data_IF_565881677258
#
_entry.id   IF_565881677258
#
_cell.length_a   1.000
_cell.length_b   1.000
_cell.length_c   1.000
_cell.angle_alpha   90.00
_cell.angle_beta   90.00
_cell.angle_gamma   90.00
#
_symmetry.space_group_name_H-M   'P 1'
#
loop_
_entity.id
_entity.type
_entity.pdbx_description
1 polymer ?
#
# COMPACT_ATOMS: atom_id res chain seq x y z
N UNK A 1 34.52 9.29 -55.23
CA UNK A 1 32.45 9.48 -55.79
C UNK A 1 31.92 8.55 -55.08
N UNK A 2 31.08 8.63 -54.02
CA UNK A 2 30.36 7.04 -54.12
C UNK A 2 30.11 7.40 -52.50
N UNK A 3 29.17 7.82 -52.34
CA UNK A 3 28.74 8.32 -50.48
C UNK A 3 27.45 8.92 -51.00
N UNK A 4 26.57 8.20 -50.94
CA UNK A 4 24.97 9.04 -50.95
C UNK A 4 23.92 8.11 -51.72
N UNK A 5 23.67 7.19 -50.70
CA UNK A 5 22.54 6.24 -50.95
C UNK A 5 22.34 5.48 -49.80
N UNK A 6 21.90 6.26 -48.37
CA UNK A 6 21.73 5.70 -47.47
C UNK A 6 20.27 6.32 -47.01
N UNK A 7 19.35 5.33 -47.53
CA UNK A 7 17.56 5.30 -47.64
C UNK A 7 17.01 5.64 -46.77
N UNK A 8 16.36 6.59 -47.13
CA UNK A 8 14.87 7.01 -45.98
C UNK A 8 13.98 5.76 -45.76
N UNK A 9 14.46 5.38 -44.55
CA UNK A 9 13.39 4.52 -44.08
C UNK A 9 11.89 4.79 -44.16
N UNK A 10 11.30 4.63 -44.69
CA UNK A 10 9.85 4.66 -44.80
C UNK A 10 8.92 4.85 -43.58
N UNK A 11 8.73 5.97 -42.46
CA UNK A 11 7.86 5.77 -41.52
C UNK A 11 6.52 4.06 -42.18
N UNK A 12 6.58 3.21 -41.69
CA UNK A 12 5.70 2.48 -41.42
C UNK A 12 4.42 3.40 -41.66
N UNK A 13 3.52 3.65 -42.06
CA UNK A 13 2.04 4.39 -42.04
C UNK A 13 1.05 3.29 -41.52
N UNK A 14 1.07 3.51 -39.92
CA UNK A 14 -0.14 2.42 -39.04
C UNK A 14 -1.79 3.19 -40.16
N UNK A 15 -1.93 1.93 -40.45
CA UNK A 15 -2.92 1.94 -41.21
C UNK A 15 -4.01 1.99 -39.91
N UNK A 16 -4.59 3.07 -39.91
CA UNK A 16 -6.07 2.99 -38.35
C UNK A 16 -6.91 2.32 -39.49
N UNK A 17 -7.48 1.10 -39.02
CA UNK A 17 -8.38 0.19 -39.33
C UNK A 17 -9.77 0.83 -38.72
N UNK A 18 -10.80 1.04 -39.80
CA UNK A 18 -11.48 1.95 -39.81
C UNK A 18 -12.51 1.14 -38.71
N UNK A 19 -13.07 1.35 -37.74
CA UNK A 19 -13.89 0.56 -36.87
C UNK A 19 -15.00 0.72 -37.06
N UNK A 20 -15.62 -0.94 -37.38
CA UNK A 20 -16.35 -1.21 -37.77
C UNK A 20 -18.14 -0.80 -36.86
N UNK A 21 -19.05 -0.92 -37.29
CA UNK A 21 -20.43 -0.05 -36.09
C UNK A 21 -20.74 -1.25 -35.01
N UNK A 22 -19.85 -2.70 -35.12
CA UNK A 22 -20.26 -3.59 -34.17
C UNK A 22 -18.69 -3.14 -32.61
N UNK A 23 -17.54 -2.62 -33.54
CA UNK A 23 -16.84 -1.61 -32.50
C UNK A 23 -17.05 -0.54 -31.88
N UNK A 24 -17.85 0.20 -32.64
CA UNK A 24 -18.77 1.10 -32.24
C UNK A 24 -19.73 1.20 -30.83
N UNK A 25 -20.26 0.02 -30.52
CA UNK A 25 -21.33 -0.16 -29.76
C UNK A 25 -20.27 -0.74 -28.60
N UNK A 26 -19.33 -1.70 -28.93
CA UNK A 26 -18.57 -2.30 -28.12
C UNK A 26 -18.43 -1.33 -27.04
N UNK A 27 -18.01 -0.73 -28.03
CA UNK A 27 -16.62 0.87 -27.17
C UNK A 27 -17.54 1.58 -26.42
N UNK A 28 -18.89 1.74 -26.89
CA UNK A 28 -19.54 2.41 -26.44
C UNK A 28 -19.92 2.06 -24.64
N UNK A 29 -20.63 0.89 -25.06
CA UNK A 29 -20.75 -0.22 -23.49
C UNK A 29 -19.32 0.07 -22.70
N UNK A 30 -18.78 -0.49 -23.17
CA UNK A 30 -17.37 -0.56 -22.83
C UNK A 30 -16.96 0.78 -21.61
N UNK A 31 -17.26 1.95 -22.39
CA UNK A 31 -16.97 2.84 -21.40
C UNK A 31 -17.83 3.66 -20.90
N UNK A 32 -19.34 3.21 -21.15
CA UNK A 32 -20.50 4.01 -20.12
C UNK A 32 -20.24 3.01 -19.11
N UNK A 33 -19.97 1.23 -19.62
CA UNK A 33 -19.75 0.75 -18.08
C UNK A 33 -18.52 1.33 -17.37
N UNK A 34 -17.32 1.89 -17.68
CA UNK A 34 -16.12 2.16 -17.13
C UNK A 34 -16.54 3.38 -16.45
N UNK A 35 -17.34 4.40 -16.88
CA UNK A 35 -17.69 5.31 -16.18
C UNK A 35 -18.51 5.34 -15.27
N UNK A 36 -19.47 4.58 -14.94
CA UNK A 36 -20.38 4.03 -14.23
C UNK A 36 -19.62 3.66 -13.12
N UNK A 37 -18.73 2.49 -13.36
CA UNK A 37 -17.52 2.45 -11.98
C UNK A 37 -16.96 3.36 -11.39
N UNK A 38 -16.35 3.90 -12.29
CA UNK A 38 -15.74 5.38 -11.82
C UNK A 38 -16.55 6.35 -10.44
N UNK A 39 -17.74 6.51 -11.05
CA UNK A 39 -18.80 7.31 -10.58
C UNK A 39 -19.23 6.76 -9.05
N UNK A 40 -19.84 5.17 -9.18
CA UNK A 40 -19.72 4.46 -8.45
C UNK A 40 -18.83 4.04 -6.97
N UNK A 41 -17.21 4.31 -7.33
CA UNK A 41 -16.44 3.96 -7.16
C UNK A 41 -15.82 5.76 -6.23
N UNK A 42 -15.58 6.98 -6.58
CA UNK A 42 -15.03 8.21 -6.68
C UNK A 42 -15.92 8.25 -5.93
N UNK A 43 -17.48 8.74 -6.53
CA UNK A 43 -18.41 9.68 -5.89
C UNK A 43 -18.47 8.97 -3.89
N UNK A 44 -18.41 8.01 -3.56
CA UNK A 44 -18.88 8.11 -1.75
C UNK A 44 -16.90 8.62 -1.26
N UNK A 45 -16.11 8.62 -2.05
CA UNK A 45 -14.84 9.08 -1.52
C UNK A 45 -14.81 10.73 -1.53
N UNK A 46 -15.40 11.35 -2.54
CA UNK A 46 -15.83 12.55 -2.85
C UNK A 46 -16.40 12.90 -1.86
N UNK A 47 -17.75 12.53 -1.78
CA UNK A 47 -18.70 13.10 -1.32
C UNK A 47 -17.85 12.79 0.94
N UNK A 48 -17.34 12.11 1.21
CA UNK A 48 -16.53 12.01 2.29
C UNK A 48 -15.16 13.47 2.18
N UNK A 49 -14.73 13.49 1.23
CA UNK A 49 -14.04 15.01 1.25
C UNK A 49 -15.08 15.86 0.95
N UNK A 50 -15.71 16.70 0.81
CA UNK A 50 -16.96 17.71 1.13
C UNK A 50 -17.47 17.49 2.07
N UNK A 51 -17.72 16.78 2.97
CA UNK A 51 -18.72 16.44 4.14
C UNK A 51 -17.53 16.64 5.49
N UNK A 52 -16.26 16.75 5.20
CA UNK A 52 -15.37 17.08 6.23
C UNK A 52 -15.06 18.23 6.31
N UNK A 53 -15.51 18.97 5.51
CA UNK A 53 -15.52 20.58 5.72
C UNK A 53 -16.47 21.74 5.48
N UNK A 54 -17.64 20.97 5.47
CA UNK A 54 -18.92 21.05 5.31
C UNK A 54 -19.44 21.55 6.50
N UNK A 55 -21.08 22.37 6.92
CA UNK A 55 -21.98 22.56 7.91
C UNK A 55 -22.31 21.30 8.54
N UNK A 56 -21.85 20.85 9.84
CA UNK A 56 -22.83 19.67 10.30
C UNK A 56 -23.63 19.59 9.88
N UNK A 57 -24.37 20.37 10.80
CA UNK A 57 -26.01 20.14 10.66
C UNK A 57 -26.55 20.09 8.99
N UNK A 58 -25.70 20.63 7.40
CA UNK A 58 -26.15 20.56 6.21
C UNK A 58 -25.50 18.96 5.83
N UNK A 59 -25.10 18.33 7.02
CA UNK A 59 -24.35 17.04 6.57
C UNK A 59 -25.42 15.98 6.96
N UNK A 60 -25.92 16.20 8.33
CA UNK A 60 -26.49 15.47 9.07
C UNK A 60 -28.37 15.36 8.50
N UNK A 61 -28.76 16.64 7.84
CA UNK A 61 -29.81 17.07 6.56
C UNK A 61 -29.92 16.44 5.46
N UNK A 62 -28.70 15.76 4.69
CA UNK A 62 -28.75 15.43 3.64
C UNK A 62 -28.56 16.37 3.05
N UNK A 63 -28.15 17.80 2.81
CA UNK A 63 -28.44 18.90 1.60
C UNK A 63 -27.19 19.20 1.03
N UNK A 64 -26.10 18.13 1.19
CA UNK A 64 -24.56 18.38 0.64
C UNK A 64 -24.86 16.93 -0.66
N UNK A 65 -25.01 17.03 -1.65
CA UNK A 65 -24.10 15.86 -2.73
C UNK A 65 -23.37 16.39 -3.14
N UNK A 66 -23.10 17.87 -3.75
CA UNK A 66 -22.05 18.07 -4.56
C UNK A 66 -21.02 18.64 -4.21
N UNK A 67 -21.36 19.68 -4.19
CA UNK A 67 -20.83 21.14 -3.57
C UNK A 67 -20.56 21.39 -1.83
N UNK A 68 -19.63 21.58 -1.11
CA UNK A 68 -19.76 21.82 0.49
C UNK A 68 -20.92 22.92 0.33
N UNK A 69 -21.67 22.68 1.40
CA UNK A 69 -22.29 23.74 2.19
C UNK A 69 -21.57 24.38 3.52
N UNK A 70 -21.92 25.95 3.78
CA UNK A 70 -21.43 26.28 5.16
C UNK A 70 -19.83 25.73 5.50
N UNK A 71 -18.59 26.25 4.49
CA UNK A 71 -17.50 25.82 4.64
C UNK A 71 -16.86 26.35 6.16
N UNK A 72 -16.71 25.36 6.86
CA UNK A 72 -15.70 24.68 8.15
C UNK A 72 -14.90 23.85 8.60
N UNK A 73 -13.70 24.46 9.02
CA UNK A 73 -12.79 23.66 9.58
C UNK A 73 -12.78 22.92 11.21
N UNK A 74 -13.84 22.83 11.88
CA UNK A 74 -14.09 23.04 12.92
C UNK A 74 -13.69 21.20 13.49
N UNK A 75 -14.20 20.16 12.84
CA UNK A 75 -13.61 18.96 12.70
C UNK A 75 -12.05 18.53 12.44
N UNK A 76 -11.30 19.20 11.61
CA UNK A 76 -9.86 19.57 11.72
C UNK A 76 -9.56 19.97 12.55
N UNK A 77 -9.82 21.47 12.85
CA UNK A 77 -9.15 21.80 14.51
C UNK A 77 -9.03 21.07 15.70
N UNK A 78 -10.24 20.52 15.71
CA UNK A 78 -10.20 19.54 17.31
C UNK A 78 -9.85 18.62 17.24
N UNK A 79 -9.63 17.57 15.70
CA UNK A 79 -8.45 16.37 15.38
C UNK A 79 -7.05 17.12 15.96
N UNK A 80 -7.20 17.68 15.44
CA UNK A 80 -5.32 18.63 15.59
C UNK A 80 -5.10 18.48 16.92
N UNK A 81 -6.40 19.16 17.87
CA UNK A 81 -6.28 19.37 19.12
C UNK A 81 -5.76 18.16 20.19
N UNK A 82 -5.91 17.15 19.20
CA UNK A 82 -5.56 15.74 20.18
C UNK A 82 -3.96 15.82 20.25
N UNK A 83 -3.63 15.85 21.51
CA UNK A 83 -2.09 15.39 21.45
C UNK A 83 -1.93 14.17 21.14
N UNK A 84 -2.53 13.15 21.45
CA UNK A 84 -2.60 11.78 21.19
C UNK A 84 -2.23 11.77 19.34
N UNK A 85 -2.77 12.10 18.75
CA UNK A 85 -3.05 11.78 17.44
C UNK A 85 -1.19 11.97 16.39
N UNK A 86 -0.59 13.12 17.05
CA UNK A 86 0.54 13.17 16.74
C UNK A 86 1.89 12.85 16.87
N UNK A 87 1.47 11.76 18.40
CA UNK A 87 1.80 10.62 18.85
C UNK A 87 1.78 9.43 18.03
N UNK A 88 0.59 9.17 17.35
CA UNK A 88 -0.15 7.89 16.67
C UNK A 88 0.73 8.45 15.39
N UNK A 89 1.04 9.77 14.91
CA UNK A 89 1.27 9.93 13.55
C UNK A 89 3.01 9.87 13.34
N UNK A 90 3.38 10.32 14.28
CA UNK A 90 5.17 9.73 14.99
C UNK A 90 5.52 8.21 14.25
N UNK A 91 4.58 7.86 15.44
CA UNK A 91 4.69 5.95 16.00
C UNK A 91 4.42 5.35 14.16
N UNK A 92 3.10 5.78 13.79
CA UNK A 92 3.14 4.97 12.37
C UNK A 92 4.30 5.22 11.36
N UNK A 93 4.68 6.81 11.11
CA UNK A 93 5.94 6.90 10.51
C UNK A 93 7.34 6.22 10.82
N UNK A 94 7.04 6.11 12.06
CA UNK A 94 8.44 4.74 12.51
C UNK A 94 8.42 4.09 12.11
N UNK A 95 7.19 3.13 12.66
CA UNK A 95 6.55 1.73 11.82
C UNK A 95 6.47 1.33 10.54
N UNK A 96 6.01 2.59 9.50
CA UNK A 96 6.46 2.49 8.23
C UNK A 96 7.81 1.98 7.76
N UNK A 97 8.40 3.44 7.93
CA UNK A 97 9.95 3.38 7.70
C UNK A 97 10.74 1.79 8.17
N UNK A 98 10.68 1.90 9.81
CA UNK A 98 11.60 0.57 9.69
C UNK A 98 10.69 -0.58 9.24
N UNK A 99 9.09 -0.75 9.37
CA UNK A 99 8.87 -2.53 8.84
C UNK A 99 9.12 -2.69 7.71
N UNK A 100 9.12 -1.61 6.91
CA UNK A 100 8.79 -1.04 5.33
C UNK A 100 10.69 -1.98 5.15
N UNK A 101 11.78 -0.89 5.74
CA UNK A 101 13.27 -1.97 5.24
C UNK A 101 13.52 -2.94 6.44
N UNK A 102 13.11 -3.77 7.32
CA UNK A 102 13.18 -5.30 7.73
C UNK A 102 12.09 -5.78 6.58
N UNK A 103 11.21 -5.28 6.29
CA UNK A 103 10.60 -6.30 5.22
C UNK A 103 11.33 -6.66 3.38
N UNK A 104 12.06 -5.68 3.42
CA UNK A 104 12.95 -5.54 2.10
C UNK A 104 14.38 -6.25 2.57
N UNK A 105 15.01 -5.89 3.68
CA UNK A 105 16.01 -6.52 3.89
C UNK A 105 16.09 -8.09 3.88
N UNK A 106 14.76 -9.03 4.33
CA UNK A 106 14.30 -9.50 5.00
C UNK A 106 13.83 -11.07 3.17
N UNK A 107 12.75 -9.65 2.67
CA UNK A 107 12.08 -10.71 1.54
C UNK A 107 13.27 -10.46 0.52
N UNK A 108 13.72 -9.57 -0.03
CA UNK A 108 14.69 -9.41 -1.06
C UNK A 108 15.41 -10.25 -1.31
N UNK A 109 16.12 -10.51 -0.37
CA UNK A 109 17.43 -11.71 -0.52
C UNK A 109 16.72 -13.22 -0.37
N UNK A 110 15.62 -13.23 0.43
CA UNK A 110 15.31 -14.60 0.23
C UNK A 110 14.51 -15.22 -1.15
N UNK A 111 14.17 -14.13 -1.93
CA UNK A 111 13.16 -14.00 -3.31
C UNK A 111 14.37 -14.53 -4.34
N UNK A 112 15.31 -13.37 -3.91
CA UNK A 112 16.92 -14.16 -4.71
C UNK A 112 17.18 -14.89 -4.73
N UNK A 113 17.52 -15.34 -3.75
CA UNK A 113 18.30 -17.45 -3.54
C UNK A 113 17.30 -18.32 -4.02
N UNK A 114 16.14 -18.02 -3.28
CA UNK A 114 14.83 -19.19 -4.13
C UNK A 114 14.92 -19.01 -5.62
N UNK A 115 15.20 -17.76 -5.99
CA UNK A 115 15.12 -18.10 -7.85
C UNK A 115 16.06 -18.69 -8.28
N UNK A 116 17.71 -19.09 -7.99
CA UNK A 116 18.63 -19.62 -8.36
C UNK A 116 18.47 -20.87 -8.41
N UNK A 117 18.66 -21.32 -9.76
CA UNK A 117 18.83 -23.17 -9.87
C UNK A 117 19.57 -23.68 -9.18
N UNK A 118 20.70 -23.33 -8.56
CA UNK A 118 21.42 -23.68 -8.15
C UNK A 118 21.79 -24.10 -6.48
N UNK A 119 20.42 -23.24 -5.77
CA UNK A 119 20.47 -23.49 -4.34
C UNK A 119 19.71 -24.45 -4.07
N UNK A 120 20.62 -25.40 -3.17
CA UNK A 120 20.98 -26.36 -2.17
C UNK A 120 19.48 -26.48 -1.62
N UNK A 121 18.96 -27.44 -1.33
CA UNK A 121 17.70 -27.58 -1.07
C UNK A 121 16.47 -26.64 -1.05
N UNK A 122 16.40 -26.20 -2.18
CA UNK A 122 15.49 -24.95 -2.71
C UNK A 122 14.24 -25.32 -2.46
N UNK A 123 13.78 -26.68 -3.14
CA UNK A 123 12.85 -27.22 -3.14
C UNK A 123 12.14 -27.23 -1.50
N UNK A 124 12.99 -27.36 -0.74
CA UNK A 124 12.57 -27.50 1.07
C UNK A 124 12.29 -26.26 1.18
N UNK A 125 13.21 -24.97 1.26
CA UNK A 125 12.65 -23.71 1.35
C UNK A 125 11.85 -23.09 1.07
N UNK A 126 11.65 -23.44 -0.73
CA UNK A 126 10.15 -23.35 -1.56
C UNK A 126 9.18 -23.50 -0.40
N UNK A 127 9.23 -24.83 0.20
CA UNK A 127 8.01 -25.78 1.04
C UNK A 127 7.79 -25.09 2.26
N UNK A 128 8.90 -24.43 3.02
CA UNK A 128 8.96 -23.94 4.00
C UNK A 128 8.29 -22.43 4.36
N UNK A 129 8.63 -21.70 3.06
CA UNK A 129 8.07 -20.57 3.16
C UNK A 129 6.32 -20.81 2.66
N UNK A 130 6.37 -21.88 1.94
CA UNK A 130 4.83 -21.79 1.49
C UNK A 130 3.81 -22.32 2.22
N UNK A 131 4.29 -22.96 3.30
CA UNK A 131 3.29 -24.09 3.98
C UNK A 131 2.43 -23.55 5.44
N UNK A 132 3.08 -22.01 5.57
CA UNK A 132 2.50 -20.96 6.53
C UNK A 132 1.36 -19.91 5.90
N UNK A 133 1.45 -20.14 4.64
CA UNK A 133 0.35 -19.44 3.73
C UNK A 133 -0.57 -20.33 3.87
N UNK A 134 -0.54 -21.67 3.99
CA UNK A 134 -1.99 -21.91 3.60
C UNK A 134 -2.64 -22.74 5.16
N UNK A 135 -1.37 -22.66 5.92
CA UNK A 135 -1.53 -22.91 7.34
C UNK A 135 -0.94 -22.20 8.11
N UNK A 136 -2.37 -21.59 8.71
CA UNK A 136 -1.73 -20.58 9.71
C UNK A 136 -2.27 -21.30 11.15
N UNK A 137 -1.24 -20.97 12.34
CA UNK A 137 -1.06 -21.42 13.27
C UNK A 137 -2.43 -20.72 14.17
N UNK A 138 -3.01 -19.48 13.91
CA UNK A 138 -3.75 -19.11 14.17
C UNK A 138 -3.56 -17.68 15.17
N UNK A 139 -4.20 -16.78 16.02
CA UNK A 139 -4.03 -15.71 16.38
C UNK A 139 -3.67 -16.34 18.23
N UNK A 140 -3.85 -17.15 18.81
CA UNK A 140 -3.53 -17.62 20.61
C UNK A 140 -2.06 -18.23 20.18
N UNK A 141 -1.35 -18.86 19.52
CA UNK A 141 -0.09 -19.65 19.28
C UNK A 141 0.97 -18.22 18.63
N UNK A 142 0.35 -17.44 17.39
CA UNK A 142 1.15 -16.43 17.85
C UNK A 142 1.57 -15.17 18.73
N UNK A 143 0.34 -14.63 19.29
CA UNK A 143 0.46 -14.27 20.72
C UNK A 143 1.40 -14.43 21.76
N UNK A 144 1.44 -15.69 21.63
CA UNK A 144 2.21 -16.63 23.12
C UNK A 144 3.55 -16.88 22.23
N UNK A 145 3.94 -16.97 21.35
CA UNK A 145 5.46 -17.29 20.45
C UNK A 145 5.86 -15.29 20.52
N UNK A 146 4.90 -14.34 19.76
CA UNK A 146 5.51 -13.30 20.61
C UNK A 146 5.72 -12.72 21.87
N UNK A 147 4.58 -13.60 23.05
CA UNK A 147 5.14 -12.77 24.46
C UNK A 147 6.50 -13.92 24.68
N UNK A 148 6.34 -14.79 24.18
CA UNK A 148 7.85 -15.88 24.67
C UNK A 148 9.13 -15.14 23.97
N UNK A 149 9.33 -14.80 23.29
CA UNK A 149 10.53 -13.11 22.93
C UNK A 149 10.24 -12.01 23.71
N UNK A 150 9.51 -12.27 24.45
CA UNK A 150 9.90 -10.20 25.39
C UNK A 150 9.05 -9.66 24.32
N UNK A 151 8.64 -9.32 22.97
CA UNK A 151 8.62 -8.61 22.16
C UNK A 151 7.05 -8.06 22.28
N UNK A 152 5.96 -8.37 23.49
CA UNK A 152 4.56 -7.49 23.69
C UNK A 152 5.00 -5.87 24.21
N UNK A 153 4.11 -5.57 24.04
CA UNK A 153 4.34 -4.06 24.31
C UNK A 153 5.88 -3.00 23.95
N UNK A 154 6.23 -3.04 23.07
CA UNK A 154 7.54 -2.79 22.47
C UNK A 154 7.27 -2.41 20.83
N UNK A 155 8.33 -1.64 20.69
CA UNK A 155 8.47 -1.29 19.22
C UNK A 155 8.37 -2.20 17.85
N UNK A 156 9.24 -3.16 18.30
CA UNK A 156 10.00 -3.89 17.65
C UNK A 156 8.88 -5.42 17.67
N UNK A 157 7.61 -5.69 18.38
CA UNK A 157 6.59 -6.33 17.70
C UNK A 157 5.71 -5.87 16.99
N UNK A 158 5.76 -4.48 16.57
CA UNK A 158 5.11 -4.12 15.17
C UNK A 158 6.14 -4.61 13.96
N UNK A 159 7.67 -4.45 13.88
CA UNK A 159 8.54 -4.38 12.82
C UNK A 159 8.86 -6.15 12.36
N UNK A 160 9.19 -6.88 13.41
CA UNK A 160 9.92 -8.12 13.19
C UNK A 160 9.08 -9.18 13.09
N UNK A 161 7.84 -9.53 13.68
CA UNK A 161 7.34 -10.79 13.64
C UNK A 161 6.33 -11.23 12.12
N UNK A 162 6.20 -10.06 11.61
CA UNK A 162 5.24 -9.99 10.37
C UNK A 162 6.22 -9.31 9.60
N UNK A 163 7.38 -8.92 9.40
CA UNK A 163 8.05 -8.43 8.11
C UNK A 163 8.60 -9.61 7.07
N UNK A 164 8.35 -11.14 7.61
CA UNK A 164 8.41 -11.99 6.39
C UNK A 164 7.07 -12.57 5.84
N UNK A 165 6.86 -11.70 4.51
CA UNK A 165 5.67 -12.32 3.76
C UNK A 165 5.83 -13.61 2.90
N UNK A 166 5.40 -14.10 2.90
CA UNK A 166 5.28 -15.27 1.54
C UNK A 166 5.29 -14.98 0.47
N UNK A 167 3.77 -14.42 0.15
CA UNK A 167 3.67 -13.63 -1.03
C UNK A 167 4.22 -12.43 -1.79
N UNK A 168 5.13 -12.08 -0.77
CA UNK A 168 6.75 -10.74 -1.22
C UNK A 168 7.24 -11.37 -1.72
N UNK A 169 8.02 -13.22 -1.25
CA UNK A 169 9.21 -13.58 -1.79
C UNK A 169 8.38 -14.48 -2.91
N UNK A 170 7.24 -15.36 -3.35
CA UNK A 170 6.82 -15.64 -4.64
C UNK A 170 6.86 -14.13 -5.47
N UNK A 171 6.67 -12.97 -5.51
CA UNK A 171 6.42 -11.87 -6.34
C UNK A 171 7.64 -11.66 -6.98
N UNK A 172 9.15 -11.26 -5.67
CA UNK A 172 10.24 -11.56 -5.83
C UNK A 172 11.17 -12.44 -6.41
N UNK A 173 10.86 -13.82 -6.47
CA UNK A 173 11.41 -14.74 -7.04
C UNK A 173 10.82 -14.68 -8.53
N UNK A 174 9.62 -14.64 -8.74
CA UNK A 174 9.02 -14.90 -9.84
C UNK A 174 9.56 -13.91 -10.78
N UNK A 175 9.76 -12.27 -10.43
CA UNK A 175 10.53 -11.27 -11.21
C UNK A 175 12.19 -11.86 -11.00
N UNK A 176 12.73 -12.65 -10.14
CA UNK A 176 14.27 -12.48 -10.36
C UNK A 176 14.46 -13.51 -11.85
N UNK A 177 13.85 -14.01 -11.46
CA UNK A 177 13.44 -15.76 -12.04
C UNK A 177 13.39 -15.24 -14.14
N UNK A 178 12.61 -14.12 -14.20
CA UNK A 178 12.45 -13.73 -15.49
C UNK A 178 13.01 -12.98 -16.07
N UNK A 179 14.04 -11.61 -15.14
CA UNK A 179 14.57 -11.00 -15.24
C UNK A 179 16.13 -10.76 -15.02
N UNK A 180 16.41 -11.43 -14.24
CA UNK A 180 18.03 -11.59 -14.10
C UNK A 180 18.46 -13.12 -14.95
N UNK A 181 19.31 -13.20 -15.95
CA UNK A 181 20.02 -14.55 -16.42
C UNK A 181 20.49 -15.26 -16.02
N UNK A 182 20.72 -15.92 -16.72
CA UNK A 182 22.00 -17.17 -15.84
C UNK A 182 22.97 -16.25 -16.40
N UNK A 183 22.90 -16.54 -17.24
CA UNK A 183 24.14 -16.00 -18.28
C UNK A 183 25.48 -14.42 -17.57
N UNK A 184 24.25 -13.91 -16.89
CA UNK A 184 24.47 -12.50 -16.19
C UNK A 184 25.13 -12.94 -14.74
N UNK A 185 25.02 -14.29 -14.83
CA UNK A 185 25.84 -15.03 -13.30
C UNK A 185 26.99 -15.22 -13.65
N UNK A 186 26.81 -15.95 -14.89
CA UNK A 186 28.50 -16.65 -15.35
C UNK A 186 29.12 -15.31 -15.93
N UNK A 187 29.38 -14.39 -16.80
CA UNK A 187 29.83 -13.28 -17.37
C UNK A 187 30.16 -12.65 -15.94
N UNK A 188 29.65 -12.47 -14.85
CA UNK A 188 30.31 -11.97 -13.56
C UNK A 188 30.80 -13.23 -12.52
N UNK A 189 30.79 -14.11 -12.80
CA UNK A 189 32.10 -15.01 -12.41
C UNK A 189 33.44 -15.21 -13.08
N UNK A 190 33.49 -14.92 -14.90
CA UNK A 190 34.63 -14.91 -14.96
C UNK A 190 35.38 -13.61 -14.53
N UNK A 191 34.61 -12.13 -14.52
CA UNK A 191 35.06 -11.17 -13.83
C UNK A 191 35.37 -10.89 -12.19
N UNK A 192 35.75 -12.28 -12.00
CA UNK A 192 36.00 -12.26 -10.24
C UNK A 192 34.98 -12.19 -9.36
N UNK A 193 33.79 -11.41 -10.02
CA UNK A 193 32.54 -11.06 -8.60
C UNK A 193 31.98 -12.44 -8.00
N UNK A 194 32.19 -12.22 -6.68
CA UNK A 194 31.48 -13.01 -5.79
C UNK A 194 29.63 -12.71 -5.75
N UNK A 195 29.20 -13.71 -4.81
CA UNK A 195 27.73 -14.35 -4.90
C UNK A 195 27.12 -12.65 -4.32
N UNK A 196 27.80 -12.18 -3.29
CA UNK A 196 27.36 -10.76 -2.58
C UNK A 196 27.64 -9.58 -3.42
N UNK A 197 28.94 -9.26 -4.02
CA UNK A 197 29.06 -8.89 -5.10
C UNK A 197 28.23 -8.19 -6.09
N UNK A 198 27.48 -9.80 -6.71
CA UNK A 198 26.42 -9.66 -8.08
C UNK A 198 25.25 -9.48 -7.29
N UNK A 199 25.00 -9.39 -6.15
CA UNK A 199 23.81 -9.34 -5.47
C UNK A 199 23.39 -7.69 -5.51
N UNK A 200 24.45 -6.81 -4.41
CA UNK A 200 24.80 -5.43 -4.29
C UNK A 200 24.71 -4.77 -5.62
N UNK A 201 25.92 -5.07 -6.16
CA UNK A 201 26.04 -4.27 -7.83
C UNK A 201 25.40 -4.56 -8.64
N UNK A 202 24.81 -5.61 -8.75
CA UNK A 202 24.04 -6.08 -10.27
C UNK A 202 22.53 -6.18 -10.20
N UNK A 203 22.12 -7.31 -9.19
CA UNK A 203 20.90 -7.49 -8.75
C UNK A 203 20.00 -6.47 -8.54
N UNK A 204 20.42 -5.73 -7.27
CA UNK A 204 19.16 -4.78 -6.83
C UNK A 204 19.48 -3.65 -7.86
N UNK A 205 20.21 -3.22 -8.30
CA UNK A 205 19.84 -1.93 -8.96
C UNK A 205 19.07 -2.53 -10.43
N UNK A 206 19.07 -3.75 -10.70
CA UNK A 206 18.54 -4.01 -12.04
C UNK A 206 16.73 -4.36 -11.78
N UNK A 207 16.82 -4.52 -9.98
CA UNK A 207 15.70 -5.26 -9.77
C UNK A 207 14.70 -3.86 -8.83
N UNK A 208 14.87 -2.63 -9.19
CA UNK A 208 14.25 -1.40 -8.66
C UNK A 208 13.00 -1.25 -8.81
N UNK A 209 12.23 -2.02 -9.77
CA UNK A 209 10.81 -2.04 -10.52
C UNK A 209 10.03 -3.01 -9.31
N UNK A 210 10.80 -4.34 -8.91
CA UNK A 210 10.24 -5.09 -7.63
C UNK A 210 9.80 -4.72 -6.48
N UNK A 211 11.32 -3.92 -5.80
CA UNK A 211 11.71 -3.39 -4.27
C UNK A 211 10.89 -2.91 -4.32
N UNK A 212 10.39 -1.21 -5.40
CA UNK A 212 9.63 -0.36 -5.07
C UNK A 212 7.92 -0.72 -5.03
N UNK A 213 7.70 -1.95 -5.82
CA UNK A 213 6.21 -2.52 -5.30
C UNK A 213 5.89 -3.17 -4.18
N UNK A 214 7.22 -4.14 -3.51
CA UNK A 214 7.40 -4.64 -2.58
C UNK A 214 7.24 -3.49 -1.58
N UNK A 215 8.08 -2.41 -1.51
CA UNK A 215 8.11 -1.92 -0.28
C UNK A 215 6.61 -0.96 -0.51
N UNK A 216 6.17 -0.39 -1.59
CA UNK A 216 4.91 0.06 -1.29
C UNK A 216 4.12 -0.69 -0.49
N UNK A 217 3.33 -2.06 -1.14
CA UNK A 217 2.77 -2.93 -0.14
C UNK A 217 3.18 -2.89 1.60
N UNK A 218 4.35 -3.18 1.32
CA UNK A 218 5.00 -3.19 2.96
C UNK A 218 4.25 -1.75 3.43
N UNK A 219 4.81 -0.64 3.11
CA UNK A 219 4.54 0.61 3.78
C UNK A 219 3.27 0.70 3.63
N UNK A 220 2.28 0.48 3.23
CA UNK A 220 0.58 0.65 3.24
C UNK A 220 0.13 -0.84 4.06
N UNK A 221 0.66 -1.68 4.34
CA UNK A 221 0.22 -2.90 5.20
C UNK A 221 0.55 -2.11 6.76
N UNK A 222 1.63 -1.62 6.76
CA UNK A 222 2.40 -1.12 7.90
C UNK A 222 1.60 0.25 8.56
N UNK A 223 1.08 1.11 7.54
CA UNK A 223 0.08 2.02 7.90
C UNK A 223 -0.84 1.81 8.47
N UNK A 224 -1.57 0.81 7.74
CA UNK A 224 -3.32 0.01 8.14
C UNK A 224 -2.96 -0.94 9.04
N UNK A 225 -2.12 -1.32 10.28
CA UNK A 225 -1.78 -1.62 10.63
C UNK A 225 -2.37 -1.70 12.40
N UNK A 226 -3.31 -1.99 11.92
CA UNK A 226 -4.55 -1.70 13.13
C UNK A 226 -4.70 -2.94 14.15
N UNK A 227 -4.53 -3.88 14.02
CA UNK A 227 -5.05 -5.64 14.25
C UNK A 227 -4.05 -5.83 15.14
N UNK A 228 -2.92 -5.91 14.74
CA UNK A 228 -1.57 -6.14 15.18
C UNK A 228 -1.42 -5.06 16.82
N UNK A 229 -1.19 -4.30 16.40
CA UNK A 229 -1.20 -2.93 16.90
C UNK A 229 -2.56 -3.09 18.26
N UNK A 230 -3.94 -3.28 18.29
CA UNK A 230 -4.59 -3.70 19.05
C UNK A 230 -4.37 -4.83 19.66
N UNK A 231 -3.93 -5.86 19.55
CA UNK A 231 -3.31 -7.36 20.23
C UNK A 231 -2.19 -6.87 21.26
N UNK A 232 -1.23 -6.39 20.64
CA UNK A 232 -0.11 -6.48 20.90
C UNK A 232 0.72 -5.04 21.61
N UNK A 233 0.19 -4.21 21.49
CA UNK A 233 0.55 -3.23 21.88
C UNK A 233 -0.72 -2.33 22.97
N UNK A 234 -0.40 -2.31 24.31
CA UNK A 234 -1.01 -1.52 25.55
C UNK A 234 -0.77 -0.04 25.72
N UNK A 235 0.76 -0.03 25.60
CA UNK A 235 1.43 1.32 26.04
C UNK A 235 0.65 2.49 25.09
N UNK A 236 0.12 3.69 25.50
CA UNK A 236 -0.54 4.80 24.95
C UNK A 236 0.49 5.03 23.91
N UNK A 237 2.10 5.10 24.24
CA UNK A 237 2.87 6.00 23.85
C UNK A 237 3.52 5.38 22.44
N UNK A 238 3.08 3.86 22.34
CA UNK A 238 3.35 3.24 21.32
C UNK A 238 2.59 2.80 20.19
N UNK A 239 1.17 3.77 20.56
CA UNK A 239 -0.34 3.35 19.87
C UNK A 239 0.21 3.87 18.17
N UNK A 240 0.04 3.35 17.16
CA UNK A 240 -0.21 4.03 16.19
C UNK A 240 -1.28 4.74 15.70
N UNK A 241 -1.49 5.30 14.45
CA UNK A 241 -2.67 6.45 14.10
C UNK A 241 -4.38 5.66 14.38
N UNK A 242 -4.02 4.47 13.49
CA UNK A 242 -5.68 3.79 13.08
C UNK A 242 -6.12 3.83 14.71
N UNK A 243 -5.34 3.13 15.51
CA UNK A 243 -5.66 3.11 17.23
C UNK A 243 -6.01 4.25 17.65
N UNK A 244 -5.26 5.31 17.50
CA UNK A 244 -5.47 6.88 17.99
C UNK A 244 -6.86 7.13 17.86
N UNK A 245 -6.89 7.21 16.24
CA UNK A 245 -8.02 7.14 15.39
C UNK A 245 -9.70 6.43 15.45
N UNK A 246 -9.37 5.63 16.01
CA UNK A 246 -10.24 4.50 16.43
C UNK A 246 -10.86 5.10 18.02
N UNK A 247 -9.77 5.47 18.86
CA UNK A 247 -10.39 5.93 19.96
C UNK A 247 -10.95 7.12 20.40
N UNK A 248 -10.76 8.09 19.35
CA UNK A 248 -10.99 8.99 18.97
C UNK A 248 -12.91 9.21 18.70
N UNK A 249 -12.91 8.33 17.04
CA UNK A 249 -14.36 7.69 16.84
C UNK A 249 -15.39 7.51 17.58
N UNK A 250 -14.81 6.02 18.67
CA UNK A 250 -15.63 5.49 19.47
C UNK A 250 -16.12 6.61 20.93
N UNK A 251 -14.78 7.88 21.04
CA UNK A 251 -14.98 8.31 22.28
C UNK A 251 -16.08 9.23 21.44
N UNK A 252 -15.91 9.82 20.84
CA UNK A 252 -16.93 11.14 20.53
C UNK A 252 -18.45 10.36 19.83
N UNK A 253 -18.73 9.17 19.97
CA UNK A 253 -19.92 8.78 19.47
C UNK A 253 -20.64 8.05 20.81
N UNK A 254 -19.23 7.87 21.68
CA UNK A 254 -19.82 7.45 22.90
C UNK A 254 -20.39 8.91 23.74
N UNK A 255 -19.76 9.79 23.52
CA UNK A 255 -20.37 11.07 24.17
C UNK A 255 -21.56 11.54 23.58
N UNK A 256 -21.99 11.10 22.27
CA UNK A 256 -22.78 11.71 21.65
C UNK A 256 -24.09 11.19 21.61
N UNK A 257 -24.02 9.67 21.97
CA UNK A 257 -24.89 8.99 23.06
C UNK A 257 -25.27 9.35 24.01
N UNK A 258 -24.81 9.56 25.44
CA UNK A 258 -25.05 10.25 26.44
C UNK A 258 -25.42 11.36 26.43
N UNK A 259 -25.59 11.94 25.77
CA UNK A 259 -25.88 13.75 25.53
C UNK A 259 -27.38 13.38 25.53
N UNK A 260 -27.74 14.33 25.90
CA UNK A 260 -29.90 14.49 25.91
C UNK A 260 -29.71 15.99 25.52
N UNK A 261 -31.48 16.31 24.63
CA UNK A 261 -31.33 17.72 24.60
C UNK A 261 -30.95 18.25 23.60
N UNK A 262 -30.84 19.46 23.26
CA UNK A 262 -29.87 20.32 22.23
C UNK A 262 -28.46 20.02 22.19
N UNK A 263 -28.09 19.67 23.76
CA UNK A 263 -26.59 19.16 23.53
C UNK A 263 -26.39 17.52 22.72
N UNK A 264 -27.62 16.83 22.23
CA UNK A 264 -26.86 16.05 21.98
C UNK A 264 -27.07 15.99 20.07
N UNK A 265 -27.87 17.17 19.84
CA UNK A 265 -27.87 17.23 18.46
C UNK A 265 -26.58 17.91 18.23
N UNK A 266 -26.06 18.74 18.68
CA UNK A 266 -24.81 19.48 18.70
C UNK A 266 -23.13 18.33 18.89
N UNK A 267 -23.58 17.67 19.71
CA UNK A 267 -22.83 16.19 20.26
C UNK A 267 -22.66 15.47 18.56
N UNK A 268 -23.76 15.13 18.24
CA UNK A 268 -23.89 14.36 16.88
C UNK A 268 -22.95 14.96 16.02
N UNK A 269 -23.67 16.25 15.77
CA UNK A 269 -23.06 16.92 14.30
C UNK A 269 -22.03 17.03 14.79
N UNK A 270 -21.04 17.35 15.68
CA UNK A 270 -19.75 17.14 16.20
C UNK A 270 -18.45 15.58 15.69
N UNK A 271 -19.19 14.76 16.04
CA UNK A 271 -19.02 13.46 16.21
C UNK A 271 -19.27 12.98 14.64
N UNK A 272 -19.96 13.22 13.11
CA UNK A 272 -20.46 13.28 12.56
C UNK A 272 -19.28 13.69 11.45
N UNK A 273 -18.79 15.36 12.07
CA UNK A 273 -17.62 15.90 11.47
C UNK A 273 -16.50 15.45 11.76
N UNK A 274 -16.18 15.00 13.05
CA UNK A 274 -14.84 13.97 13.35
C UNK A 274 -15.00 13.24 12.26
N UNK A 275 -15.37 12.14 12.33
CA UNK A 275 -15.63 10.70 11.77
C UNK A 275 -15.43 11.33 10.08
N UNK A 276 -15.80 12.54 9.22
CA UNK A 276 -15.34 12.73 8.23
C UNK A 276 -13.90 12.97 7.87
N UNK A 277 -13.34 14.07 8.39
CA UNK A 277 -12.15 14.38 9.12
C UNK A 277 -11.12 13.44 9.28
N UNK A 278 -11.55 12.23 10.49
CA UNK A 278 -10.80 11.40 10.54
C UNK A 278 -10.35 10.35 9.27
N UNK A 279 -11.39 10.16 8.50
CA UNK A 279 -10.85 9.75 7.35
C UNK A 279 -10.48 9.75 6.14
N UNK A 280 -10.36 11.44 6.06
CA UNK A 280 -9.34 12.27 5.19
C UNK A 280 -8.34 12.47 5.81
N UNK A 281 -8.14 12.69 6.95
CA UNK A 281 -6.72 12.67 7.68
C UNK A 281 -6.24 11.37 7.41
N UNK A 282 -6.64 9.89 7.84
CA UNK A 282 -6.05 8.92 7.97
C UNK A 282 -5.60 8.44 6.68
N UNK A 283 -6.21 8.65 5.18
CA UNK A 283 -6.12 8.18 3.85
C UNK A 283 -5.63 9.13 3.06
N UNK A 284 -5.07 10.71 3.21
CA UNK A 284 -4.25 11.52 2.41
C UNK A 284 -2.62 10.82 2.56
N UNK A 285 -2.11 10.80 3.91
CA UNK A 285 -0.67 10.41 3.32
C UNK A 285 -0.17 9.14 2.17
N UNK A 286 -1.36 8.23 2.44
CA UNK A 286 -0.70 7.29 1.43
C UNK A 286 -1.68 7.51 -0.26
N UNK A 287 -2.45 8.16 -0.13
CA UNK A 287 -2.63 9.25 -1.53
C UNK A 287 -1.14 9.51 -2.06
N UNK A 288 -0.88 10.79 -0.77
CA UNK A 288 0.31 11.28 -1.80
C UNK A 288 1.56 10.16 -1.89
N UNK A 289 1.48 8.95 -1.15
CA UNK A 289 2.46 7.99 -1.83
C UNK A 289 2.57 7.58 -2.75
N UNK A 290 1.41 7.42 -3.10
CA UNK A 290 1.10 6.63 -4.83
C UNK A 290 1.43 7.34 -5.69
N UNK A 291 1.52 8.69 -6.31
CA UNK A 291 2.79 9.04 -7.26
C UNK A 291 3.73 8.83 -7.22
N UNK A 292 4.49 8.63 -6.13
CA UNK A 292 6.18 8.68 -6.00
C UNK A 292 6.48 7.28 -6.42
N UNK A 293 5.26 6.15 -6.59
CA UNK A 293 5.74 4.55 -6.66
C UNK A 293 5.37 4.39 -8.20
N UNK A 294 4.06 5.24 -8.89
CA UNK A 294 3.02 4.64 -10.23
C UNK A 294 4.73 4.65 -11.00
N UNK A 295 5.27 5.64 -11.08
CA UNK A 295 6.42 5.51 -12.56
C UNK A 295 6.99 4.03 -12.44
N UNK A 296 6.80 3.56 -11.37
CA UNK A 296 7.72 2.08 -11.08
C UNK A 296 6.79 1.16 -11.98
N UNK A 297 5.62 1.35 -11.79
CA UNK A 297 4.39 0.43 -11.80
C UNK A 297 4.26 0.33 -13.18
N UNK A 298 4.05 1.47 -14.06
CA UNK A 298 4.48 1.53 -15.34
C UNK A 298 5.92 0.57 -16.26
N UNK A 299 6.63 0.97 -15.53
CA UNK A 299 7.90 0.06 -15.74
C UNK A 299 7.61 -1.56 -15.65
N UNK A 300 6.97 -2.04 -14.85
CA UNK A 300 7.10 -3.64 -14.30
C UNK A 300 6.02 -4.24 -15.01
N UNK A 301 5.14 -3.77 -15.33
CA UNK A 301 3.84 -3.86 -16.63
C UNK A 301 4.35 -4.01 -17.56
N UNK A 302 5.06 -3.48 -18.52
CA UNK A 302 5.68 -3.41 -19.39
C UNK A 302 6.49 -5.03 -19.68
N UNK A 303 7.43 -4.90 -18.41
CA UNK A 303 8.31 -6.31 -19.42
C UNK A 303 7.44 -7.25 -18.91
N UNK A 304 6.04 -7.83 -18.48
CA UNK A 304 5.29 -8.60 -18.44
C UNK A 304 4.62 -8.99 -20.00
N UNK A 305 4.38 -7.82 -20.98
CA UNK A 305 3.56 -8.18 -22.12
C UNK A 305 4.69 -8.01 -23.20
N UNK A 306 5.99 -8.33 -23.15
CA UNK A 306 6.81 -8.27 -24.28
C UNK A 306 7.51 -9.87 -24.26
N UNK A 307 6.60 -10.65 -23.87
CA UNK A 307 6.65 -11.96 -23.99
C UNK A 307 5.22 -12.89 -24.35
N UNK A 308 4.29 -12.04 -24.82
CA UNK A 308 3.21 -12.73 -25.96
C UNK A 308 3.47 -13.03 -26.96
#
# INVERSE_FOLDING_TARGET
MESKNMSKAKAVSTNKVKKSREDWIFDIILYTIGVLLIIITLYPMYFIVIASFSDPAAVSNGQIMFLPKGVNFKGYKQLASYAKLWTGYRNTIAYVIMGTFVTLVVNIPASYALSRKHLYGRRFFTAFYLIPMFFTGGLIPTYLAVQRFHLLDTFWVMVVPFSVVTYYIIVGRTFFNNSIPEDLWEAAQLDGCGYLGFFFKIVLPLSKAVIAVIALWAAVGQWNSYFNALIYIRSESLQPLQIVLRSILVGNQTMSAMSTGAAAVEAKQMADLIKYAIIVVSSAPIMCMYPLVQKYFNQGVMLGSLKG
#
